data_IF_252346327674
#
_entry.id   IF_252346327674
#
_cell.length_a   1.000
_cell.length_b   1.000
_cell.length_c   1.000
_cell.angle_alpha   90.00
_cell.angle_beta   90.00
_cell.angle_gamma   90.00
#
_symmetry.space_group_name_H-M   'P 1'
#
loop_
_entity.id
_entity.type
_entity.pdbx_description
1 polymer ?
#
# COMPACT_ATOMS: atom_id res chain seq x y z
N UNK A 1 -24.30 -21.54 -6.60
CA UNK A 1 -23.13 -20.85 -6.78
C UNK A 1 -22.08 -21.68 -7.63
N UNK A 2 -21.89 -20.77 -8.51
CA UNK A 2 -21.52 -20.95 -10.20
C UNK A 2 -19.77 -21.54 -9.86
N UNK A 3 -19.33 -22.18 -11.11
CA UNK A 3 -17.47 -22.55 -11.38
C UNK A 3 -17.04 -20.94 -11.24
N UNK A 4 -17.46 -19.89 -11.48
CA UNK A 4 -16.93 -18.52 -11.73
C UNK A 4 -16.85 -18.33 -10.80
N UNK A 5 -18.10 -18.24 -9.71
CA UNK A 5 -18.23 -17.70 -8.76
C UNK A 5 -17.30 -18.55 -7.49
N UNK A 6 -16.85 -19.75 -7.81
CA UNK A 6 -15.69 -20.30 -6.82
C UNK A 6 -14.43 -20.27 -6.97
N UNK A 7 -14.16 -19.89 -8.35
CA UNK A 7 -12.77 -19.43 -9.08
C UNK A 7 -12.81 -18.23 -8.52
N UNK A 8 -14.04 -17.36 -8.42
CA UNK A 8 -13.25 -15.76 -7.89
C UNK A 8 -12.77 -15.33 -6.44
N UNK A 9 -13.52 -16.47 -5.73
CA UNK A 9 -13.22 -16.69 -4.10
C UNK A 9 -12.03 -17.12 -3.73
N UNK A 10 -11.32 -18.08 -4.62
CA UNK A 10 -10.19 -18.64 -4.63
C UNK A 10 -9.02 -17.30 -4.90
N UNK A 11 -9.28 -16.26 -5.96
CA UNK A 11 -8.33 -15.63 -6.47
C UNK A 11 -8.63 -14.42 -5.47
N UNK A 12 -9.18 -14.22 -5.77
CA UNK A 12 -9.95 -12.31 -4.78
C UNK A 12 -10.24 -12.98 -3.20
N UNK A 13 -10.03 -13.64 -2.25
CA UNK A 13 -10.42 -14.04 -1.66
C UNK A 13 -11.99 -13.87 -1.11
N UNK A 14 -12.61 -13.78 0.20
CA UNK A 14 -13.57 -13.51 0.79
C UNK A 14 -14.05 -12.50 0.53
N UNK A 15 -15.79 -12.06 0.64
CA UNK A 15 -16.34 -10.92 0.80
C UNK A 15 -15.45 -10.26 1.54
N UNK A 16 -15.41 -8.42 1.29
CA UNK A 16 -14.76 -8.08 2.25
C UNK A 16 -15.96 -7.54 3.36
N UNK A 17 -17.33 -7.35 3.15
CA UNK A 17 -17.77 -7.54 4.75
C UNK A 17 -17.95 -8.72 5.55
N UNK A 18 -17.55 -9.74 5.38
CA UNK A 18 -17.29 -11.33 5.81
C UNK A 18 -16.00 -11.03 6.97
N UNK A 19 -15.05 -10.29 5.66
CA UNK A 19 -13.36 -10.73 6.67
C UNK A 19 -13.54 -9.59 7.67
N UNK A 20 -14.15 -8.30 7.14
CA UNK A 20 -14.18 -7.34 8.37
C UNK A 20 -15.14 -7.20 9.31
N UNK A 21 -15.87 -8.51 9.57
CA UNK A 21 -16.77 -8.81 10.69
C UNK A 21 -16.21 -9.92 11.40
N UNK A 22 -15.31 -10.34 11.00
CA UNK A 22 -14.41 -11.60 11.23
C UNK A 22 -13.10 -11.28 12.03
N UNK A 23 -12.98 -10.11 12.38
CA UNK A 23 -12.03 -9.16 13.14
C UNK A 23 -10.68 -9.03 12.17
N UNK A 24 -11.06 -9.39 10.46
CA UNK A 24 -10.19 -8.91 9.18
C UNK A 24 -8.75 -8.48 9.50
N UNK A 25 -7.77 -9.08 8.55
CA UNK A 25 -6.42 -8.41 8.40
C UNK A 25 -5.71 -9.02 9.59
N UNK A 26 -6.33 -10.31 10.45
CA UNK A 26 -5.12 -10.87 11.36
C UNK A 26 -3.55 -11.79 10.65
N UNK A 27 -4.24 -12.53 9.92
CA UNK A 27 -3.69 -13.57 8.67
C UNK A 27 -2.22 -12.96 8.65
N UNK A 28 -1.71 -11.59 8.22
CA UNK A 28 -0.61 -10.28 7.98
C UNK A 28 0.40 -10.76 9.04
N UNK A 29 -0.51 -10.40 9.86
CA UNK A 29 0.83 -10.64 11.55
C UNK A 29 0.90 -12.15 11.92
N UNK A 30 -0.19 -12.72 12.17
CA UNK A 30 0.15 -14.42 12.08
C UNK A 30 1.24 -14.66 10.90
N UNK A 31 1.61 -14.50 9.85
CA UNK A 31 2.45 -14.75 8.63
C UNK A 31 3.78 -14.07 9.23
N UNK A 32 3.45 -13.10 9.32
CA UNK A 32 5.15 -12.16 9.69
C UNK A 32 6.19 -13.13 10.78
N UNK A 33 5.87 -14.01 11.37
CA UNK A 33 6.95 -14.97 12.08
C UNK A 33 7.34 -15.76 11.22
N UNK A 34 6.94 -16.18 10.09
CA UNK A 34 6.99 -17.69 9.42
C UNK A 34 7.71 -16.99 7.94
N UNK A 35 7.37 -15.90 7.61
CA UNK A 35 8.00 -15.35 6.15
C UNK A 35 9.52 -15.15 6.15
N UNK A 36 10.19 -15.06 4.80
CA UNK A 36 11.41 -14.49 4.92
C UNK A 36 11.46 -13.69 3.93
N UNK A 37 12.77 -13.03 4.14
CA UNK A 37 12.75 -11.74 3.06
C UNK A 37 12.54 -12.41 1.35
N UNK A 38 12.76 -13.57 1.03
CA UNK A 38 12.75 -14.54 -0.14
C UNK A 38 11.37 -14.51 -0.02
N UNK A 39 9.93 -15.19 0.30
CA UNK A 39 8.79 -15.26 0.19
C UNK A 39 8.37 -13.87 -0.07
N UNK A 40 8.92 -12.37 0.74
CA UNK A 40 8.52 -10.61 0.34
C UNK A 40 9.22 -11.05 -1.03
N UNK A 41 10.04 -11.00 -1.13
CA UNK A 41 10.65 -10.95 -2.57
C UNK A 41 9.85 -11.16 -4.13
N UNK A 42 9.39 -12.51 -3.61
CA UNK A 42 9.06 -13.07 -4.76
C UNK A 42 7.26 -13.17 -4.95
N UNK A 43 6.68 -12.37 -3.48
CA UNK A 43 5.22 -11.70 -3.80
C UNK A 43 5.88 -10.75 -4.74
N UNK A 44 6.59 -9.62 -4.20
CA UNK A 44 6.58 -8.65 -4.92
C UNK A 44 6.75 -8.84 -6.23
N UNK A 45 7.61 -9.69 -7.25
CA UNK A 45 8.18 -10.04 -8.23
C UNK A 45 7.00 -10.19 -9.07
N UNK A 46 6.42 -11.65 -8.32
CA UNK A 46 4.77 -11.63 -8.80
C UNK A 46 3.81 -10.94 -8.96
N UNK A 47 3.90 -9.55 -8.68
CA UNK A 47 3.17 -8.10 -8.99
C UNK A 47 3.39 -8.13 -10.51
N UNK A 48 4.01 -8.41 -11.07
CA UNK A 48 4.20 -7.68 -12.91
C UNK A 48 3.88 -9.20 -13.34
N UNK A 49 3.10 -10.02 -12.78
CA UNK A 49 2.20 -11.03 -13.25
C UNK A 49 0.72 -10.98 -12.47
N UNK A 50 -0.41 -10.24 -13.45
CA UNK A 50 -1.67 -10.21 -12.80
C UNK A 50 -2.62 -11.38 -12.08
N UNK A 51 -2.05 -12.45 -13.47
CA UNK A 51 -2.63 -13.47 -13.44
C UNK A 51 -2.46 -14.38 -12.34
N UNK A 52 -1.53 -14.34 -11.89
CA UNK A 52 -1.03 -14.89 -10.65
C UNK A 52 -0.81 -14.26 -8.89
N UNK A 53 -1.22 -13.22 -9.06
CA UNK A 53 -1.62 -12.68 -7.91
C UNK A 53 -2.52 -12.47 -6.73
N UNK A 54 -2.72 -13.45 -6.04
CA UNK A 54 -3.98 -13.73 -5.10
C UNK A 54 -3.98 -12.52 -4.12
N UNK A 55 -5.50 -13.20 -2.94
CA UNK A 55 -5.01 -12.09 -2.11
C UNK A 55 -4.46 -12.85 -1.03
N UNK A 56 -3.82 -14.30 -1.02
CA UNK A 56 -2.16 -14.31 -0.13
C UNK A 56 -1.28 -13.89 -0.55
N UNK A 57 -1.14 -13.36 -1.93
CA UNK A 57 0.26 -12.24 -2.02
C UNK A 57 0.14 -10.92 -1.22
N UNK A 58 -1.21 -10.50 -1.39
CA UNK A 58 -1.33 -9.24 -0.55
C UNK A 58 -1.33 -9.48 0.87
N UNK A 59 -1.77 -10.67 1.50
CA UNK A 59 -1.84 -11.16 2.85
C UNK A 59 -0.17 -11.27 2.97
N UNK A 60 1.07 -12.03 2.26
CA UNK A 60 2.53 -12.07 2.56
C UNK A 60 2.84 -10.73 2.29
N UNK A 61 2.55 -9.79 1.43
CA UNK A 61 2.92 -8.67 1.47
C UNK A 61 2.66 -7.24 2.51
N UNK A 62 1.61 -7.90 3.43
CA UNK A 62 1.33 -6.80 4.30
C UNK A 62 1.72 -7.47 5.78
N UNK A 63 2.04 -8.00 5.48
CA UNK A 63 3.39 -8.89 6.46
C UNK A 63 4.41 -7.98 6.86
N UNK A 64 5.36 -7.27 5.89
CA UNK A 64 5.70 -6.28 5.83
C UNK A 64 5.65 -5.25 6.94
N UNK A 65 4.38 -5.32 7.69
CA UNK A 65 4.36 -4.20 8.38
C UNK A 65 4.86 -4.52 9.82
N UNK A 66 4.71 -6.12 10.13
CA UNK A 66 4.80 -6.48 11.42
C UNK A 66 6.51 -6.81 11.18
N UNK A 67 6.97 -6.68 13.11
CA UNK A 67 8.36 -7.03 13.52
C UNK A 67 8.43 -8.48 13.26
N UNK A 68 9.51 -9.28 13.09
CA UNK A 68 10.66 -8.85 12.17
C UNK A 68 10.48 -8.37 10.46
N UNK A 69 9.76 -8.67 9.82
CA UNK A 69 9.62 -8.42 8.37
C UNK A 69 9.77 -7.03 8.10
N UNK A 70 8.87 -6.37 8.73
CA UNK A 70 9.09 -4.76 8.43
C UNK A 70 11.27 -4.48 8.41
N UNK A 71 11.69 -4.91 8.66
CA UNK A 71 13.23 -5.07 8.42
C UNK A 71 13.86 -5.04 7.05
N UNK A 72 12.29 -5.52 5.83
CA UNK A 72 12.68 -6.07 4.97
C UNK A 72 11.91 -4.85 4.03
N UNK A 73 11.35 -4.10 4.58
CA UNK A 73 10.52 -2.69 3.55
C UNK A 73 11.20 -2.28 2.61
N UNK A 74 12.47 -2.51 2.61
CA UNK A 74 13.28 -1.69 1.47
C UNK A 74 12.72 -2.34 0.61
N UNK A 75 12.28 -3.91 0.31
CA UNK A 75 12.17 -4.41 -1.15
C UNK A 75 11.01 -3.83 -1.75
N UNK A 76 10.10 -2.92 -1.99
CA UNK A 76 9.65 -2.22 -1.71
C UNK A 76 9.56 -1.24 -3.01
N UNK A 77 11.14 -0.85 -3.14
CA UNK A 77 11.79 0.44 -3.09
C UNK A 77 12.40 -0.20 -4.56
N UNK A 78 13.11 1.17 -5.45
CA UNK A 78 14.12 0.90 -6.57
C UNK A 78 13.53 -0.07 -7.32
N UNK A 79 12.83 0.51 -8.10
CA UNK A 79 12.21 0.12 -9.77
C UNK A 79 11.75 -1.14 -9.70
N UNK A 80 11.37 -1.64 -9.12
CA UNK A 80 10.62 -2.89 -9.00
C UNK A 80 8.88 -2.93 -9.61
N UNK A 81 8.33 -1.13 -9.47
CA UNK A 81 6.85 -0.52 -10.09
C UNK A 81 6.49 -1.30 -9.31
N UNK A 82 6.51 -1.35 -7.85
CA UNK A 82 5.39 -1.99 -7.28
C UNK A 82 3.75 -0.77 -7.03
N UNK A 83 4.07 0.21 -6.58
CA UNK A 83 2.50 1.40 -7.35
C UNK A 83 2.09 0.94 -8.11
N UNK A 84 2.44 1.32 -9.68
CA UNK A 84 2.03 1.13 -10.73
C UNK A 84 1.42 -0.46 -11.28
N UNK A 85 2.00 -1.28 -10.15
CA UNK A 85 1.48 -2.65 -10.60
C UNK A 85 0.07 -3.39 -9.83
N UNK A 86 0.43 -2.54 -8.41
CA UNK A 86 -0.83 -2.68 -8.03
C UNK A 86 -1.91 -1.77 -8.82
N UNK A 87 -1.73 -0.66 -9.00
CA UNK A 87 -2.76 0.31 -9.44
C UNK A 87 -2.90 -0.64 -11.19
N UNK A 88 -2.70 -1.39 -11.46
CA UNK A 88 -2.73 -2.15 -12.58
C UNK A 88 -3.79 -3.18 -12.25
N UNK A 89 -3.29 -3.89 -11.51
CA UNK A 89 -4.41 -4.72 -10.48
C UNK A 89 -5.77 -4.25 -10.13
N UNK A 90 -5.79 -3.60 -9.93
CA UNK A 90 -7.29 -2.69 -9.37
C UNK A 90 -8.16 -2.35 -10.50
N UNK A 91 -6.98 -1.99 -11.58
CA UNK A 91 -7.71 -1.88 -13.58
C UNK A 91 -8.33 -2.77 -13.83
N UNK A 92 -7.23 -4.09 -13.68
CA UNK A 92 -8.29 -5.19 -13.95
C UNK A 92 -9.30 -5.51 -13.32
N UNK A 93 -9.49 -5.41 -12.06
CA UNK A 93 -11.04 -5.84 -11.02
C UNK A 93 -12.03 -4.96 -11.81
N UNK A 94 -11.82 -3.31 -12.36
CA UNK A 94 -12.36 -3.18 -12.88
C UNK A 94 -13.16 -3.37 -14.11
N UNK A 95 -11.86 -3.92 -15.03
CA UNK A 95 -12.35 -4.16 -16.59
C UNK A 95 -12.99 -5.55 -16.27
N UNK A 96 -12.88 -6.26 -14.94
CA UNK A 96 -13.76 -7.43 -15.16
C UNK A 96 -15.32 -7.24 -14.28
N UNK A 97 -15.65 -5.85 -14.19
CA UNK A 97 -16.68 -5.04 -13.57
C UNK A 97 -16.91 -5.92 -11.84
N UNK A 98 -15.77 -6.00 -10.95
CA UNK A 98 -15.34 -6.50 -9.84
C UNK A 98 -15.32 -4.64 -9.09
N UNK A 99 -16.05 -4.74 -8.12
CA UNK A 99 -15.76 -3.42 -7.41
C UNK A 99 -14.74 -3.41 -6.60
N UNK A 100 -14.01 -2.70 -6.22
CA UNK A 100 -13.05 -2.95 -5.87
C UNK A 100 -12.69 -3.17 -4.36
N UNK A 101 -13.37 -2.75 -3.73
CA UNK A 101 -14.21 -3.21 -2.46
C UNK A 101 -14.97 -4.35 -2.20
N UNK A 102 -15.48 -5.38 -2.85
CA UNK A 102 -16.75 -5.94 -3.27
C UNK A 102 -15.48 -7.08 -2.40
N UNK A 103 -14.48 -7.27 -2.74
CA UNK A 103 -13.37 -8.24 -2.20
C UNK A 103 -12.47 -7.68 -1.04
N UNK A 104 -11.60 -9.29 0.04
CA UNK A 104 -10.87 -8.63 0.46
C UNK A 104 -9.66 -8.11 -0.20
N UNK A 105 -9.54 -8.79 -1.27
CA UNK A 105 -8.01 -8.44 -2.24
C UNK A 105 -7.84 -7.00 -2.76
N UNK A 106 -8.94 -6.79 -2.88
CA UNK A 106 -8.80 -5.00 -3.67
C UNK A 106 -8.73 -3.93 -2.57
N UNK A 107 -9.21 -4.13 -1.29
CA UNK A 107 -8.95 -3.62 0.21
C UNK A 107 -7.29 -3.96 0.88
N UNK A 108 -7.07 -4.97 0.31
CA UNK A 108 -5.70 -5.38 1.45
C UNK A 108 -5.16 -4.27 -0.04
N UNK A 109 -4.98 -4.78 -1.20
CA UNK A 109 -4.13 -3.94 -2.35
C UNK A 109 -4.25 -2.00 -1.52
N UNK A 110 -5.28 -1.51 -1.83
CA UNK A 110 -5.57 0.00 -1.07
C UNK A 110 -4.68 -0.05 -0.24
N UNK A 111 -4.74 -0.81 0.68
CA UNK A 111 -3.87 -1.12 2.44
C UNK A 111 -2.05 -0.95 1.88
N UNK A 112 -1.85 -2.34 0.96
CA UNK A 112 -0.61 -2.22 0.64
C UNK A 112 -0.57 -0.49 -0.25
N UNK A 113 -0.68 -0.11 -1.42
CA UNK A 113 -0.65 0.71 -2.02
C UNK A 113 -0.07 2.30 -1.11
N UNK A 114 -1.32 2.18 0.40
CA UNK A 114 -0.68 3.00 1.40
C UNK A 114 0.67 3.18 1.91
N UNK A 115 0.51 1.91 2.61
CA UNK A 115 1.44 1.46 2.67
C UNK A 115 3.26 1.87 2.28
N UNK A 116 2.98 1.46 1.04
CA UNK A 116 4.31 1.75 -0.40
C UNK A 116 4.29 2.96 -0.47
N UNK A 117 3.14 3.78 -0.35
CA UNK A 117 3.61 5.55 -0.39
C UNK A 117 3.71 6.31 0.77
N UNK A 118 3.60 5.94 1.62
CA UNK A 118 4.48 6.27 3.66
C UNK A 118 5.85 6.34 2.37
N UNK A 119 6.31 4.89 2.77
CA UNK A 119 7.35 4.27 2.62
C UNK A 119 8.12 4.78 1.66
N UNK A 120 7.77 5.25 0.43
CA UNK A 120 8.01 6.57 -0.96
C UNK A 120 8.54 7.49 -0.27
N UNK A 121 7.41 7.92 0.29
CA UNK A 121 7.43 9.45 0.62
C UNK A 121 9.13 9.73 1.71
N UNK A 122 9.20 8.28 2.79
CA UNK A 122 9.95 8.55 3.49
C UNK A 122 11.78 7.63 2.89
N UNK A 123 11.81 7.33 1.83
CA UNK A 123 12.65 7.09 0.94
C UNK A 123 13.40 8.91 -0.08
N UNK A 124 12.18 9.15 0.09
CA UNK A 124 12.37 10.22 -1.29
C UNK A 124 13.08 11.72 -0.07
N UNK A 125 13.11 11.50 0.73
CA UNK A 125 14.10 12.30 1.71
C UNK A 125 15.05 12.03 2.66
N UNK A 126 15.74 10.55 1.96
CA UNK A 126 16.85 9.45 2.46
C UNK A 126 16.44 9.14 4.21
N UNK A 127 15.00 9.42 4.72
CA UNK A 127 15.26 9.22 6.01
C UNK A 127 14.56 7.37 6.16
N UNK A 128 15.01 6.46 5.20
CA UNK A 128 14.54 4.99 5.35
C UNK A 128 15.58 4.38 6.26
N UNK A 129 16.60 4.87 5.70
CA UNK A 129 17.89 4.32 6.72
C UNK A 129 17.60 4.38 8.57
N UNK A 130 17.01 5.55 8.76
CA UNK A 130 16.68 5.96 10.13
C UNK A 130 15.46 5.24 10.85
N UNK A 131 14.43 5.06 10.15
CA UNK A 131 13.27 4.00 10.11
C UNK A 131 13.20 2.75 9.96
N UNK A 132 14.79 2.45 9.43
CA UNK A 132 14.48 0.84 9.61
C UNK A 132 15.74 0.37 10.44
N UNK A 133 16.58 1.04 11.49
CA UNK A 133 17.34 1.52 12.57
C UNK A 133 15.93 1.45 14.17
N UNK A 134 15.24 2.19 13.49
CA UNK A 134 14.15 2.44 14.82
C UNK A 134 13.17 1.23 14.99
N UNK A 135 12.83 0.71 13.26
CA UNK A 135 12.35 -0.19 13.58
C UNK A 135 12.48 -1.84 13.60
N UNK A 136 13.81 -2.03 13.69
CA UNK A 136 14.61 -3.27 13.84
C UNK A 136 15.22 -3.38 15.19
N UNK A 137 15.17 -2.69 16.02
CA UNK A 137 14.69 -2.86 17.60
C UNK A 137 13.45 -3.02 18.17
N UNK A 138 11.77 -3.29 17.38
CA UNK A 138 10.75 -3.54 17.79
C UNK A 138 10.74 -5.13 18.04
N UNK A 139 9.96 -5.28 19.49
CA UNK A 139 9.86 -6.64 19.59
C UNK A 139 8.78 -7.51 18.57
N UNK A 140 8.88 -8.72 18.68
CA UNK A 140 7.94 -9.94 17.22
C UNK A 140 6.66 -9.51 17.51
N UNK A 141 5.97 -9.23 16.48
CA UNK A 141 4.69 -8.65 16.34
C UNK A 141 4.16 -7.82 16.36
N UNK A 142 5.10 -6.48 16.66
CA UNK A 142 5.02 -5.27 16.71
C UNK A 142 4.33 -4.83 15.06
N UNK A 143 2.98 -4.12 14.72
CA UNK A 143 3.32 -3.65 13.71
C UNK A 143 4.12 -1.55 13.54
N UNK A 144 4.35 -2.14 12.61
CA UNK A 144 5.37 -0.24 12.28
C UNK A 144 4.50 0.85 12.34
N UNK A 145 3.13 0.37 11.84
CA UNK A 145 2.45 1.72 11.81
C UNK A 145 2.38 2.77 12.64
N UNK A 146 2.47 2.33 14.03
CA UNK A 146 2.95 4.49 14.56
C UNK A 146 4.19 4.63 13.97
N UNK A 147 5.04 4.11 13.62
CA UNK A 147 6.31 4.49 13.53
C UNK A 147 6.23 5.32 12.10
N UNK A 148 5.57 4.54 11.11
CA UNK A 148 5.73 5.17 9.74
C UNK A 148 4.35 6.56 9.63
N UNK A 149 3.32 6.16 10.82
CA UNK A 149 2.88 7.47 10.76
C UNK A 149 3.29 9.01 11.29
N UNK A 150 4.21 8.60 12.40
CA UNK A 150 5.10 9.28 13.01
C UNK A 150 5.64 9.96 11.66
N UNK A 151 6.74 9.56 11.58
CA UNK A 151 7.60 9.35 10.07
C UNK A 151 7.12 10.62 9.00
N UNK A 152 5.86 9.87 8.81
CA UNK A 152 5.41 10.80 7.55
C UNK A 152 4.54 11.88 8.08
N UNK A 153 3.86 12.33 9.28
CA UNK A 153 3.37 13.27 9.63
C UNK A 153 4.58 14.35 9.97
N UNK A 154 5.52 13.68 10.62
CA UNK A 154 6.98 14.98 10.74
C UNK A 154 7.26 15.41 9.70
N UNK A 155 7.55 14.35 8.73
CA UNK A 155 7.76 15.32 7.20
C UNK A 155 6.88 15.69 6.86
N UNK A 156 5.22 15.89 6.58
CA UNK A 156 4.10 16.31 6.21
C UNK A 156 4.66 18.00 7.20
N UNK A 157 4.92 17.73 8.52
CA UNK A 157 4.76 19.02 9.21
C UNK A 157 5.78 19.59 9.09
N UNK A 158 7.03 19.29 8.86
CA UNK A 158 8.39 20.30 8.43
C UNK A 158 8.08 20.90 7.19
N UNK A 159 7.39 20.37 6.53
CA UNK A 159 7.33 20.66 5.05
C UNK A 159 6.17 22.18 5.02
N UNK A 160 5.06 21.84 5.79
CA UNK A 160 3.77 22.44 5.86
C UNK A 160 4.39 23.53 6.58
N UNK A 161 5.26 23.98 7.51
CA UNK A 161 4.95 24.77 8.62
C UNK A 161 6.78 25.53 9.07
N UNK A 162 7.34 24.33 8.06
CA UNK A 162 9.22 25.39 8.53
C UNK A 162 9.67 25.58 7.41
N UNK A 163 9.20 25.56 6.64
CA UNK A 163 10.07 26.32 5.35
C UNK A 163 9.82 27.25 4.62
N UNK A 164 10.50 28.93 4.10
CA UNK A 164 10.31 29.98 3.87
C UNK A 164 10.51 29.73 2.69
N UNK A 165 10.53 28.87 1.89
CA UNK A 165 10.43 28.43 0.51
C UNK A 165 9.11 27.58 -0.34
N UNK A 166 7.66 27.81 0.33
CA UNK A 166 6.61 27.53 0.11
C UNK A 166 6.04 26.35 -1.05
N UNK A 167 6.91 26.09 -1.93
CA UNK A 167 6.51 25.55 -3.10
C UNK A 167 7.35 23.75 -3.09
N UNK A 168 8.51 24.72 -3.38
CA UNK A 168 9.71 22.77 -2.93
C UNK A 168 9.76 22.37 -2.28
N UNK A 169 9.18 22.49 -0.96
CA UNK A 169 9.11 21.36 0.07
C UNK A 169 8.16 20.06 -0.49
N UNK A 170 7.57 20.43 -0.63
CA UNK A 170 6.32 19.49 -1.45
C UNK A 170 6.39 18.64 -2.26
N UNK A 171 7.40 19.37 -3.11
CA UNK A 171 7.71 18.91 -4.36
C UNK A 171 9.12 17.80 -4.37
N UNK A 172 10.16 18.44 -3.18
CA UNK A 172 10.96 17.21 -2.79
C UNK A 172 10.23 16.12 -1.92
N UNK A 173 9.53 16.21 -1.15
CA UNK A 173 8.66 15.40 -0.24
C UNK A 173 8.23 13.57 -1.43
N UNK A 174 7.60 14.74 -2.12
CA UNK A 174 6.82 13.60 -3.24
C UNK A 174 7.66 13.43 -4.62
N UNK A 175 8.76 14.25 -4.60
CA UNK A 175 9.78 13.56 -5.56
C UNK A 175 9.68 13.97 -7.18
N UNK A 176 8.79 14.92 -7.17
CA UNK A 176 7.90 15.15 -8.58
C UNK A 176 9.17 15.17 -10.02
N UNK A 177 9.00 14.44 -10.77
CA UNK A 177 9.80 14.39 -11.91
C UNK A 177 9.14 14.34 -13.07
N UNK A 178 9.01 14.70 -14.21
CA UNK A 178 8.88 14.20 -15.79
C UNK A 178 9.14 12.61 -16.27
N UNK A 179 9.24 11.83 -16.75
CA UNK A 179 9.70 10.30 -17.22
C UNK A 179 9.80 10.53 -18.73
N UNK A 180 10.60 9.63 -19.65
CA UNK A 180 10.77 10.10 -20.76
C UNK A 180 10.43 9.93 -21.75
N UNK A 181 8.40 9.93 -21.48
CA UNK A 181 7.75 10.74 -22.26
C UNK A 181 7.04 11.47 -21.87
N UNK A 182 7.23 12.93 -21.16
CA UNK A 182 7.34 13.70 -20.63
C UNK A 182 6.25 14.30 -19.57
N UNK A 183 5.01 12.81 -19.28
CA UNK A 183 4.69 12.92 -18.15
C UNK A 183 5.06 13.03 -16.98
N UNK A 184 4.24 14.14 -16.18
CA UNK A 184 4.87 14.66 -14.66
C UNK A 184 4.60 12.69 -13.54
N UNK A 185 5.53 12.82 -12.90
CA UNK A 185 5.02 11.85 -11.59
C UNK A 185 5.59 12.01 -10.63
N UNK A 186 4.78 11.38 -9.13
CA UNK A 186 5.70 11.55 -8.01
C UNK A 186 5.91 10.71 -7.71
N UNK A 187 6.61 10.19 -6.64
CA UNK A 187 7.26 9.27 -5.68
C UNK A 187 7.80 8.41 -6.42
N UNK A 188 9.28 8.12 -7.23
CA UNK A 188 9.73 7.65 -8.39
C UNK A 188 10.53 6.40 -7.49
N UNK A 189 10.61 6.49 -6.22
CA UNK A 189 11.45 5.58 -6.10
C UNK A 189 10.30 3.80 -5.77
N UNK A 190 9.12 4.08 -5.89
CA UNK A 190 8.32 3.39 -6.05
C UNK A 190 7.56 2.82 -7.09
N UNK A 191 8.25 3.28 -8.57
CA UNK A 191 8.11 3.21 -9.30
C UNK A 191 7.13 4.39 -10.29
N UNK A 192 7.06 5.53 -9.23
CA UNK A 192 6.31 6.40 -9.65
C UNK A 192 4.31 5.98 -9.49
N UNK A 193 4.11 7.86 -9.33
CA UNK A 193 2.38 7.49 -9.45
C UNK A 193 1.89 8.85 -10.28
N UNK A 194 1.39 8.43 -11.31
CA UNK A 194 1.46 9.24 -12.10
C UNK A 194 -0.76 10.34 -11.81
N UNK A 195 -0.88 11.32 -12.33
CA UNK A 195 -2.06 11.91 -12.22
C UNK A 195 -3.08 10.97 -12.32
N UNK A 196 -3.59 10.16 -13.66
CA UNK A 196 -4.36 9.22 -13.51
C UNK A 196 -4.58 7.92 -13.21
N UNK A 197 -3.76 7.58 -12.15
CA UNK A 197 -3.69 6.59 -11.26
C UNK A 197 -4.18 7.11 -9.78
N UNK A 198 -4.04 8.11 -9.52
CA UNK A 198 -4.50 8.88 -8.28
C UNK A 198 -6.09 8.99 -8.56
N UNK A 199 -6.37 10.00 -9.92
CA UNK A 199 -7.84 9.92 -10.30
C UNK A 199 -8.69 8.72 -10.51
N UNK A 200 -7.78 7.76 -11.19
CA UNK A 200 -8.37 6.43 -11.23
C UNK A 200 -8.87 5.93 -9.78
N UNK A 201 -8.17 6.09 -8.64
CA UNK A 201 -8.45 5.34 -7.32
C UNK A 201 -9.26 6.29 -6.92
N UNK A 202 -9.49 7.38 -7.08
CA UNK A 202 -9.91 8.80 -6.36
C UNK A 202 -11.83 7.88 -6.69
N UNK A 203 -11.84 8.11 -8.02
CA UNK A 203 -12.99 7.50 -8.84
C UNK A 203 -13.65 6.40 -8.58
N UNK A 204 -12.44 5.27 -8.44
CA UNK A 204 -13.38 3.58 -7.70
C UNK A 204 -13.61 3.91 -6.58
N UNK A 205 -13.08 4.76 -5.77
CA UNK A 205 -12.93 5.01 -4.18
C UNK A 205 -14.32 5.72 -4.08
N UNK A 206 -14.62 6.80 -4.61
CA UNK A 206 -16.12 7.66 -5.19
C UNK A 206 -17.14 7.07 -5.11
N UNK A 207 -17.06 5.87 -6.23
CA UNK A 207 -17.66 4.97 -7.25
C UNK A 207 -18.57 4.09 -5.60
N UNK A 208 -17.54 2.66 -4.82
CA UNK A 208 -17.95 2.14 -3.91
C UNK A 208 -17.51 2.97 -2.68
N UNK A 209 -18.42 4.10 -2.74
CA UNK A 209 -18.30 5.09 -1.29
C UNK A 209 -18.75 4.29 0.25
N UNK A 210 -19.91 3.49 0.10
CA UNK A 210 -20.28 3.25 1.00
C UNK A 210 -19.22 1.79 1.73
N UNK A 211 -18.91 1.13 0.94
CA UNK A 211 -17.59 0.29 0.81
C UNK A 211 -16.66 1.00 1.53
N UNK A 212 -16.33 1.44 1.17
CA UNK A 212 -15.42 2.51 1.26
C UNK A 212 -15.08 2.95 2.92
N UNK A 213 -16.14 4.01 2.77
CA UNK A 213 -16.41 4.40 4.56
C UNK A 213 -16.81 3.18 5.44
N UNK A 214 -16.97 2.23 4.96
CA UNK A 214 -16.96 0.94 6.14
C UNK A 214 -15.80 0.72 6.44
N UNK A 215 -15.15 0.06 5.51
CA UNK A 215 -13.46 -0.25 5.20
C UNK A 215 -12.87 0.96 6.04
N UNK A 216 -13.24 1.91 6.21
CA UNK A 216 -12.18 3.09 6.51
C UNK A 216 -12.81 2.72 7.76
N UNK A 217 -13.89 3.10 8.69
CA UNK A 217 -14.21 2.87 9.85
C UNK A 217 -13.62 1.94 10.67
N UNK A 218 -13.42 0.87 9.97
CA UNK A 218 -12.70 -0.35 10.50
C UNK A 218 -11.12 -0.36 10.24
N UNK A 219 -10.54 0.51 9.15
CA UNK A 219 -8.91 0.73 8.99
C UNK A 219 -9.01 1.82 10.09
N UNK A 220 -9.47 2.77 10.11
CA UNK A 220 -9.17 3.94 10.80
C UNK A 220 -8.60 4.09 12.65
N UNK A 221 -8.86 2.79 12.91
CA UNK A 221 -8.59 1.96 14.15
C UNK A 221 -7.23 0.98 14.23
N UNK A 222 -6.75 0.40 12.81
CA UNK A 222 -5.49 -0.50 12.36
C UNK A 222 -4.52 0.37 11.58
N UNK A 223 -5.05 1.20 11.17
CA UNK A 223 -3.77 1.34 9.75
C UNK A 223 -4.09 3.40 10.03
N UNK A 224 -2.93 3.87 10.39
CA UNK A 224 -3.24 5.45 10.14
C UNK A 224 -2.73 6.05 8.59
N UNK A 225 -2.70 4.90 8.11
CA UNK A 225 -1.70 5.64 6.54
C UNK A 225 -2.74 6.10 5.79
N UNK A 226 -4.33 5.95 5.90
CA UNK A 226 -5.88 6.01 4.85
C UNK A 226 -5.98 7.37 4.52
N UNK A 227 -5.38 8.65 5.29
CA UNK A 227 -5.37 9.52 5.38
C UNK A 227 -4.14 9.78 3.94
N UNK A 228 -3.30 9.12 3.16
CA UNK A 228 -2.44 9.21 2.14
C UNK A 228 -2.82 9.19 1.13
N UNK A 229 -3.89 8.37 1.15
CA UNK A 229 -4.72 8.18 -0.41
C UNK A 229 -5.61 9.38 -0.88
N UNK A 230 -5.74 10.76 -0.09
CA UNK A 230 -6.29 11.74 -0.14
C UNK A 230 -5.39 12.98 -0.71
N UNK A 231 -4.04 12.63 -1.34
CA UNK A 231 -2.93 13.52 -1.41
C UNK A 231 -3.25 14.29 -2.92
#
# INVERSE_FOLDING_TARGET
MTASEALAGNKYGPQLAEDLSKGGCSRPYELAVSLTRQHISDAVGSLSQPDHVTYQTFETLMALEWSPLCDHIDLLLDGNGVFPLCIELLRQLRSKKIPILDRAFGFMCIQFLALVVDIGKIAQVNHLDKLLEDVSNLPAGRSISSYLNNYTRELEGEWLFDHPRRRDGLLLLLGWQKDRTGHRLCLPRIGGCRFDDSMFLLEQLWDDRKGFLSAAQFSSRMFPGWAGCFL
#
